data_IF_132514497831
#
_entry.id   IF_132514497831
#
_cell.length_a   1.000
_cell.length_b   1.000
_cell.length_c   1.000
_cell.angle_alpha   90.00
_cell.angle_beta   90.00
_cell.angle_gamma   90.00
#
_symmetry.space_group_name_H-M   'P 1'
#
loop_
_entity.id
_entity.type
_entity.pdbx_description
1 polymer ?
#
# COMPACT_ATOMS: atom_id res chain seq x y z
N UNK A 1 -6.62 -8.45 11.90
CA UNK A 1 -5.25 -9.04 12.05
C UNK A 1 -4.40 -7.05 11.56
N UNK A 2 -3.92 -6.67 12.30
CA UNK A 2 -2.92 -5.42 12.11
C UNK A 2 -2.01 -5.96 10.99
N UNK A 3 -1.55 -5.34 9.94
CA UNK A 3 -0.61 -5.97 8.74
C UNK A 3 0.67 -4.78 9.52
N UNK A 4 0.63 -3.47 8.92
CA UNK A 4 1.77 -2.59 9.72
C UNK A 4 0.94 -1.23 10.13
N UNK A 5 1.93 -0.50 10.90
CA UNK A 5 1.50 0.63 11.43
C UNK A 5 2.70 1.67 10.19
N UNK A 6 2.33 2.48 9.71
CA UNK A 6 3.36 3.39 9.64
C UNK A 6 3.31 5.35 9.43
N UNK A 7 3.94 6.05 9.67
CA UNK A 7 4.16 7.56 9.77
C UNK A 7 4.82 7.86 8.18
N UNK A 8 3.92 8.59 7.33
CA UNK A 8 3.90 8.70 6.11
C UNK A 8 5.22 9.70 5.98
N UNK A 9 6.17 9.48 5.40
CA UNK A 9 7.01 10.41 4.86
C UNK A 9 6.82 11.57 3.37
N UNK A 10 7.51 12.59 3.10
CA UNK A 10 7.07 13.26 2.07
C UNK A 10 7.45 12.67 0.78
N UNK A 11 8.31 11.55 0.64
CA UNK A 11 8.51 10.72 -0.54
C UNK A 11 6.93 10.16 -1.11
N UNK A 12 6.45 9.80 0.61
CA UNK A 12 4.92 8.64 0.86
C UNK A 12 4.38 9.98 -0.08
N UNK A 13 4.03 10.58 1.04
CA UNK A 13 2.77 11.69 0.57
C UNK A 13 2.64 11.91 -1.07
N UNK A 14 3.97 12.30 -1.88
CA UNK A 14 4.04 13.16 -2.81
C UNK A 14 3.82 12.08 -4.21
N UNK A 15 4.24 11.17 -3.97
CA UNK A 15 5.17 9.60 -5.09
C UNK A 15 4.50 8.32 -5.00
N UNK A 16 4.49 7.71 -3.67
CA UNK A 16 4.17 5.99 -3.84
C UNK A 16 4.21 5.71 -2.01
N UNK A 17 3.42 5.18 -2.10
CA UNK A 17 3.30 4.14 -0.67
C UNK A 17 4.42 3.28 -0.44
N UNK A 18 5.61 3.16 0.13
CA UNK A 18 6.55 1.89 0.50
C UNK A 18 5.96 0.86 1.18
N UNK A 19 5.43 -0.04 1.54
CA UNK A 19 5.61 -1.49 2.02
C UNK A 19 6.35 -1.43 2.68
N UNK A 20 5.91 -1.71 4.18
CA UNK A 20 7.28 -2.41 5.37
C UNK A 20 7.61 -3.90 4.96
N UNK A 21 8.56 -4.25 4.61
CA UNK A 21 9.02 -5.48 4.42
C UNK A 21 8.39 -6.83 5.80
N UNK A 22 7.98 -6.33 6.96
CA UNK A 22 6.91 -6.85 7.67
C UNK A 22 5.82 -7.14 7.29
N UNK A 23 5.21 -6.38 6.22
CA UNK A 23 3.67 -6.54 5.40
C UNK A 23 4.13 -7.90 4.51
N UNK A 24 4.77 -7.98 3.86
CA UNK A 24 4.98 -9.02 2.58
C UNK A 24 4.40 -10.31 3.06
N UNK A 25 5.17 -11.10 3.95
CA UNK A 25 4.18 -12.16 4.06
C UNK A 25 2.86 -12.47 4.10
N UNK A 26 1.94 -11.46 4.67
CA UNK A 26 0.97 -11.05 4.90
C UNK A 26 -0.14 -10.95 3.39
N UNK A 27 0.85 -10.19 1.67
CA UNK A 27 0.34 -9.99 0.87
C UNK A 27 -0.14 -11.42 -0.05
N UNK A 28 -1.03 -11.14 -0.95
CA UNK A 28 -0.92 -12.49 -1.99
C UNK A 28 0.88 -12.69 -2.78
N UNK A 29 0.99 -13.71 -2.65
CA UNK A 29 2.09 -13.95 -3.75
C UNK A 29 2.12 -13.34 -5.17
N UNK A 30 3.49 -12.65 -5.40
CA UNK A 30 3.38 -12.62 -6.71
C UNK A 30 3.68 -13.89 -7.56
N UNK A 31 2.84 -14.43 -7.76
CA UNK A 31 2.47 -15.60 -8.99
C UNK A 31 2.79 -14.83 -10.26
N UNK A 32 3.62 -14.83 -10.97
CA UNK A 32 3.09 -14.73 -12.57
C UNK A 32 4.62 -13.37 -12.67
N UNK A 33 4.73 -12.83 -13.63
CA UNK A 33 5.92 -12.28 -14.39
C UNK A 33 5.59 -10.76 -13.95
N UNK A 34 7.28 -10.31 -13.54
CA UNK A 34 7.42 -9.15 -12.12
C UNK A 34 6.50 -7.62 -12.87
N UNK A 35 6.85 -7.68 -13.73
CA UNK A 35 5.87 -6.40 -15.03
C UNK A 35 4.55 -6.35 -14.51
N UNK A 36 3.62 -6.79 -13.93
CA UNK A 36 1.64 -6.40 -13.73
C UNK A 36 1.96 -6.32 -12.19
N UNK A 37 2.38 -6.26 -11.86
CA UNK A 37 2.13 -6.31 -10.09
C UNK A 37 0.87 -6.98 -9.63
N UNK A 38 0.36 -6.49 -8.27
CA UNK A 38 -0.85 -7.59 -7.90
C UNK A 38 -2.00 -6.23 -7.65
N UNK A 39 -3.32 -6.36 -7.65
CA UNK A 39 -4.35 -5.87 -7.44
C UNK A 39 -4.77 -5.54 -6.12
N UNK A 40 -4.17 -5.09 -4.70
CA UNK A 40 -4.97 -4.87 -3.40
C UNK A 40 -6.04 -4.28 -3.40
N UNK A 41 -7.40 -5.11 -2.64
CA UNK A 41 -8.49 -4.44 -2.79
C UNK A 41 -8.75 -4.23 -0.79
N UNK A 42 -8.57 -2.90 -0.68
CA UNK A 42 -9.20 -2.37 0.51
C UNK A 42 -9.88 -1.19 0.85
N UNK A 43 -10.49 -1.82 1.67
CA UNK A 43 -11.55 -1.16 2.37
C UNK A 43 -11.17 -0.01 3.13
N UNK A 44 -11.67 1.32 3.04
CA UNK A 44 -11.53 2.65 3.75
C UNK A 44 -12.06 2.88 5.33
N UNK A 45 -12.03 3.73 5.77
CA UNK A 45 -12.59 3.87 6.98
C UNK A 45 -13.94 4.47 6.75
N UNK A 46 -14.44 4.71 5.72
CA UNK A 46 -15.32 5.28 5.52
C UNK A 46 -16.35 4.17 4.42
N UNK A 47 -15.59 2.90 4.24
CA UNK A 47 -16.45 1.72 3.74
C UNK A 47 -15.83 1.63 1.91
N UNK A 48 -15.12 2.20 1.91
CA UNK A 48 -14.98 2.24 0.35
C UNK A 48 -14.25 1.70 0.08
N UNK A 49 -14.62 0.36 -1.43
CA UNK A 49 -13.25 -0.37 -1.49
C UNK A 49 -12.33 0.84 -3.04
N UNK A 50 -11.32 0.65 -2.59
CA UNK A 50 -10.13 1.09 -3.23
C UNK A 50 -9.25 -0.01 -4.03
N UNK A 51 -8.54 0.36 -4.70
CA UNK A 51 -8.09 -0.76 -5.50
C UNK A 51 -6.57 -0.11 -5.76
N UNK A 52 -5.88 -0.86 -5.10
CA UNK A 52 -4.13 -0.15 -5.08
C UNK A 52 -3.57 -1.20 -5.50
N UNK A 53 -2.84 -0.97 -6.76
CA UNK A 53 -1.47 -1.63 -7.87
C UNK A 53 -0.36 -1.67 -6.73
N UNK A 54 -0.12 -2.65 -6.10
CA UNK A 54 1.27 -2.82 -5.51
C UNK A 54 2.37 -3.90 -6.75
N UNK A 55 3.31 -3.34 -6.64
CA UNK A 55 4.67 -3.54 -7.43
C UNK A 55 6.15 -3.09 -6.88
N UNK A 56 6.73 -4.40 -7.35
CA UNK A 56 8.24 -4.31 -7.17
C UNK A 56 8.61 -3.03 -7.37
N UNK A 57 9.60 -1.91 -6.36
CA UNK A 57 9.78 -1.03 -6.65
C UNK A 57 11.19 -1.33 -7.48
N UNK A 58 11.34 0.17 -8.65
CA UNK A 58 12.40 -0.22 -9.23
C UNK A 58 13.81 0.49 -8.21
N UNK A 59 15.20 -0.53 -8.68
CA UNK A 59 16.06 -0.19 -7.67
C UNK A 59 16.90 -1.98 -7.60
N UNK A 60 16.05 -2.83 -7.44
CA UNK A 60 16.57 -4.69 -6.93
C UNK A 60 16.22 -5.36 -6.30
N UNK A 61 15.72 -4.23 -4.92
CA UNK A 61 15.02 -4.51 -3.93
C UNK A 61 13.76 -5.25 -3.57
N UNK A 62 13.56 -6.31 -2.90
CA UNK A 62 11.99 -6.45 -2.44
C UNK A 62 11.14 -5.30 -2.02
N UNK A 63 11.25 -4.64 -2.12
CA UNK A 63 10.59 -3.18 -2.02
C UNK A 63 8.98 -3.03 -2.56
N UNK A 64 7.93 -3.41 -2.16
CA UNK A 64 7.10 -3.38 -2.75
C UNK A 64 6.55 -1.21 -3.05
N UNK A 65 5.71 -1.42 -3.72
CA UNK A 65 4.92 0.03 -4.15
C UNK A 65 3.85 0.14 -4.72
N UNK A 66 2.91 1.06 -3.91
CA UNK A 66 1.70 1.87 -4.27
C UNK A 66 1.96 3.19 -5.01
N UNK A 67 1.73 3.45 -6.50
CA UNK A 67 2.45 4.52 -6.91
C UNK A 67 0.64 5.39 -7.10
N UNK A 68 0.15 5.25 -8.43
CA UNK A 68 -1.22 6.03 -8.96
C UNK A 68 -1.60 5.71 -7.82
N UNK A 69 -2.78 4.83 -7.68
CA UNK A 69 -3.78 4.79 -6.64
C UNK A 69 -3.83 5.15 -5.47
N UNK A 70 -2.06 5.34 -4.73
CA UNK A 70 -2.28 5.52 -3.10
C UNK A 70 -2.05 7.06 -3.48
N UNK A 71 -2.14 7.86 -4.64
CA UNK A 71 -1.89 9.35 -4.08
C UNK A 71 -3.31 10.16 -4.67
N UNK A 72 -4.04 9.45 -5.10
CA UNK A 72 -5.40 9.49 -5.02
C UNK A 72 -6.10 9.44 -4.19
N UNK A 73 -5.73 8.61 -3.15
CA UNK A 73 -6.00 8.58 -1.87
C UNK A 73 -5.53 9.49 -1.06
N UNK A 74 -4.25 9.67 -1.05
CA UNK A 74 -4.19 10.42 0.04
C UNK A 74 -4.95 12.33 -0.19
N UNK A 75 -4.69 12.68 -1.85
CA UNK A 75 -5.10 13.70 -2.04
C UNK A 75 -6.60 13.59 -1.35
N UNK A 76 -7.50 12.90 -1.68
CA UNK A 76 -8.90 12.29 -0.90
C UNK A 76 -8.90 12.62 0.17
N UNK A 77 -8.20 11.73 1.33
CA UNK A 77 -8.39 11.99 2.80
C UNK A 77 -7.29 13.36 3.13
N UNK A 78 -6.90 14.07 2.60
CA UNK A 78 -5.77 15.13 2.53
C UNK A 78 -4.27 14.68 3.26
N UNK A 79 -3.98 13.44 3.33
CA UNK A 79 -2.65 12.96 3.98
C UNK A 79 -1.51 14.24 3.92
N UNK A 80 -0.86 14.07 5.25
CA UNK A 80 0.09 14.99 5.10
C UNK A 80 1.24 14.38 5.88
N UNK A 81 2.93 14.82 5.77
CA UNK A 81 4.10 13.97 6.13
C UNK A 81 3.75 14.05 7.41
N UNK A 82 4.28 12.65 8.34
CA UNK A 82 4.07 12.85 9.70
C UNK A 82 2.49 11.91 9.86
N UNK A 83 1.97 12.40 8.90
CA UNK A 83 0.38 11.36 9.00
C UNK A 83 0.41 9.90 9.60
N UNK A 84 -0.06 9.56 10.30
CA UNK A 84 -0.15 7.57 10.53
C UNK A 84 -1.30 7.15 9.72
N UNK A 85 -0.96 5.76 8.80
CA UNK A 85 -1.79 4.92 8.41
C UNK A 85 -1.44 3.66 8.74
N UNK A 86 -2.31 2.91 9.29
CA UNK A 86 -2.40 1.17 9.64
C UNK A 86 -3.15 0.57 8.40
N UNK A 87 -2.76 -0.46 8.46
CA UNK A 87 -3.70 -1.78 7.48
C UNK A 87 -3.43 -2.56 8.49
N UNK A 88 -4.51 -3.17 7.79
CA UNK A 88 -5.13 -4.57 8.51
C UNK A 88 -5.48 -5.64 7.52
N UNK A 89 -5.22 -7.02 7.43
CA UNK A 89 -6.31 -7.67 7.42
C UNK A 89 -7.30 -8.07 7.61
N UNK A 90 -8.26 -7.73 6.62
CA UNK A 90 -9.96 -8.82 6.90
C UNK A 90 -9.89 -9.80 7.22
N UNK A 91 -10.28 -10.30 8.08
CA UNK A 91 -9.90 -11.39 8.53
C UNK A 91 -11.39 -12.13 8.59
N UNK A 92 -12.58 -11.77 7.85
CA UNK A 92 -13.72 -12.11 7.04
C UNK A 92 -13.44 -13.11 6.12
N UNK A 93 -13.37 -14.19 5.82
CA UNK A 93 -13.52 -15.59 5.40
C UNK A 93 -12.47 -17.19 5.77
#
# INVERSE_FOLDING_TARGET
MQLFVKALTTIEVERRLILPRESLPALPRFEGSHEHGITLQVKDDAGNLRNFRCKKGYGGGDKLVIETDWILFVKSKKLRSGDVVAFYKDDDR
#
